data_IF_990095550968
#
_entry.id   IF_990095550968
#
_cell.length_a   1.000
_cell.length_b   1.000
_cell.length_c   1.000
_cell.angle_alpha   90.00
_cell.angle_beta   90.00
_cell.angle_gamma   90.00
#
_symmetry.space_group_name_H-M   'P 1'
#
loop_
_entity.id
_entity.type
_entity.pdbx_description
1 polymer ?
#
# COMPACT_ATOMS: atom_id res chain seq x y z
N UNK A 1 -5.66 -25.37 -13.60
CA UNK A 1 -6.15 -24.97 -12.32
C UNK A 1 -5.86 -23.98 -11.96
N UNK A 2 -7.04 -23.04 -11.08
CA UNK A 2 -6.64 -21.53 -10.58
C UNK A 2 -6.25 -20.71 -9.40
N UNK A 3 -5.14 -20.58 -9.44
CA UNK A 3 -4.42 -20.30 -8.31
C UNK A 3 -4.16 -18.52 -8.26
N UNK A 4 -5.48 -18.59 -7.52
CA UNK A 4 -6.21 -17.15 -6.78
C UNK A 4 -6.34 -17.10 -5.77
N UNK A 5 -6.95 -16.26 -4.94
CA UNK A 5 -7.02 -15.62 -3.94
C UNK A 5 -8.15 -14.46 -3.80
N UNK A 6 -9.18 -14.67 -2.53
CA UNK A 6 -9.63 -13.04 -3.06
C UNK A 6 -8.77 -12.15 -2.38
N UNK A 7 -9.04 -10.55 -3.16
CA UNK A 7 -8.08 -9.41 -2.47
C UNK A 7 -9.40 -8.36 -2.24
N UNK A 8 -9.33 -8.08 -1.25
CA UNK A 8 -10.13 -6.48 -1.00
C UNK A 8 -9.28 -5.52 0.01
N UNK A 9 -9.93 -4.70 -1.20
CA UNK A 9 -9.18 -3.11 -0.92
C UNK A 9 -10.07 -2.71 -0.11
N UNK A 10 -10.03 -1.84 1.42
CA UNK A 10 -10.96 -0.98 1.40
C UNK A 10 -10.23 -0.08 2.38
N UNK A 11 -11.16 1.21 2.17
CA UNK A 11 -11.11 2.38 2.73
C UNK A 11 -12.31 2.81 3.92
N UNK A 12 -12.20 3.94 5.07
CA UNK A 12 -13.30 4.37 5.55
C UNK A 12 -14.69 4.36 5.12
N UNK A 13 -14.62 4.93 3.89
CA UNK A 13 -15.84 5.34 3.12
C UNK A 13 -16.24 4.09 2.26
N UNK A 14 -15.56 3.69 1.40
CA UNK A 14 -16.01 2.56 1.12
C UNK A 14 -15.20 1.32 0.20
N UNK A 15 -15.85 -0.03 -0.14
CA UNK A 15 -15.04 -1.17 -0.71
C UNK A 15 -14.56 -0.18 -2.09
N UNK A 16 -12.80 -0.10 -2.25
CA UNK A 16 -12.08 0.06 -3.10
C UNK A 16 -11.98 -0.90 -4.61
N UNK A 17 -11.78 -1.92 -4.15
CA UNK A 17 -11.51 -3.25 -4.91
C UNK A 17 -12.05 -4.59 -4.19
N UNK A 18 -12.66 -5.71 -5.22
CA UNK A 18 -12.85 -6.66 -4.62
C UNK A 18 -12.55 -7.77 -5.39
N UNK A 19 -11.93 -8.60 -5.73
CA UNK A 19 -11.81 -9.51 -7.28
C UNK A 19 -10.67 -10.55 -6.49
N UNK A 20 -10.68 -11.27 -7.34
CA UNK A 20 -9.68 -12.78 -6.93
C UNK A 20 -8.38 -12.51 -8.09
N UNK A 21 -7.43 -12.47 -7.11
CA UNK A 21 -6.06 -12.76 -7.72
C UNK A 21 -4.99 -13.18 -7.71
N UNK A 22 -4.18 -13.39 -8.58
CA UNK A 22 -2.74 -14.43 -8.08
C UNK A 22 -1.81 -14.03 -7.47
N UNK A 23 -1.24 -12.60 -7.05
CA UNK A 23 -0.20 -12.56 -6.36
C UNK A 23 -0.72 -10.65 -5.82
N UNK A 24 -0.22 -10.32 -4.65
CA UNK A 24 -0.29 -8.83 -3.98
C UNK A 24 1.37 -8.64 -3.43
N UNK A 25 2.04 -7.64 -3.89
CA UNK A 25 3.21 -7.71 -3.90
C UNK A 25 3.21 -6.09 -2.85
N UNK A 26 3.56 -5.94 -1.12
CA UNK A 26 2.70 -5.26 -0.86
C UNK A 26 3.99 -4.27 0.16
N UNK A 27 4.25 -3.05 0.06
CA UNK A 27 5.24 -2.20 0.92
C UNK A 27 4.83 -2.78 2.06
N UNK A 28 5.45 -3.67 3.40
CA UNK A 28 5.16 -3.69 4.93
C UNK A 28 6.70 -3.25 5.38
N UNK A 29 6.24 -3.01 7.12
CA UNK A 29 7.30 -2.28 7.75
C UNK A 29 8.25 -3.15 8.10
N UNK A 30 8.07 -4.77 7.08
CA UNK A 30 9.08 -5.20 7.44
C UNK A 30 9.68 -5.58 6.26
N UNK A 31 9.53 -5.18 4.91
CA UNK A 31 10.08 -5.13 4.05
C UNK A 31 9.05 -5.22 3.20
N UNK A 32 9.26 -5.43 1.48
CA UNK A 32 8.15 -5.68 0.44
C UNK A 32 8.23 -7.29 0.82
N UNK A 33 6.89 -7.59 0.55
CA UNK A 33 6.15 -8.84 1.04
C UNK A 33 5.10 -9.32 -0.32
N UNK A 34 5.00 -10.30 -0.83
CA UNK A 34 4.43 -11.02 -2.20
C UNK A 34 3.47 -12.32 -1.30
N UNK A 35 2.17 -11.96 -1.63
CA UNK A 35 1.26 -13.09 -1.08
C UNK A 35 0.82 -13.56 -2.31
N UNK A 36 0.67 -15.03 -2.47
CA UNK A 36 0.33 -16.30 -2.78
C UNK A 36 -0.40 -16.87 -2.54
N UNK A 37 -1.59 -17.70 -3.40
CA UNK A 37 -2.12 -18.66 -2.71
C UNK A 37 -1.96 -19.17 -1.61
N UNK A 38 -2.76 -19.87 -0.22
CA UNK A 38 -1.66 -20.74 0.47
C UNK A 38 -0.95 -20.14 1.40
N UNK A 39 -0.78 -18.74 1.26
CA UNK A 39 0.39 -18.33 2.15
C UNK A 39 0.06 -18.08 3.33
N UNK A 40 0.49 -18.43 4.44
CA UNK A 40 0.73 -18.50 6.09
C UNK A 40 -0.30 -17.13 6.10
N UNK A 41 -1.10 -17.31 7.47
CA UNK A 41 -2.00 -15.95 7.99
C UNK A 41 -1.07 -14.96 8.43
N UNK A 42 -1.40 -13.91 8.43
CA UNK A 42 -0.64 -13.21 8.47
C UNK A 42 -0.78 -11.43 8.91
N UNK A 43 -0.89 -10.37 9.74
CA UNK A 43 -1.19 -9.13 10.36
C UNK A 43 0.06 -8.06 10.13
N UNK A 44 0.34 -7.68 9.13
CA UNK A 44 1.00 -6.30 8.75
C UNK A 44 0.49 -4.86 9.03
N UNK A 45 1.44 -4.11 8.66
CA UNK A 45 1.43 -2.57 8.23
C UNK A 45 1.97 -2.01 7.48
N UNK A 46 1.46 -1.12 6.73
CA UNK A 46 2.07 -1.14 5.31
C UNK A 46 2.94 0.29 5.54
N UNK A 47 3.87 0.29 4.95
CA UNK A 47 4.69 1.70 5.01
C UNK A 47 4.15 2.40 3.57
N UNK A 48 5.12 3.79 3.50
CA UNK A 48 4.92 4.17 2.11
C UNK A 48 5.46 3.72 0.75
N UNK A 49 4.88 3.21 -0.15
CA UNK A 49 4.86 2.80 -1.17
C UNK A 49 4.04 2.00 -2.10
N UNK A 50 4.32 1.22 -3.05
CA UNK A 50 3.70 0.84 -4.42
C UNK A 50 3.37 -0.75 -3.79
N UNK A 51 1.92 -0.73 -4.08
CA UNK A 51 1.26 -1.46 -3.73
C UNK A 51 1.12 -2.57 -5.27
N UNK A 52 1.34 -4.07 -5.56
CA UNK A 52 1.22 -4.60 -7.26
C UNK A 52 0.52 -5.37 -7.04
N UNK A 53 -0.58 -5.91 -7.72
CA UNK A 53 -1.41 -6.51 -7.98
C UNK A 53 -1.35 -7.18 -9.21
N UNK A 54 -1.62 -8.33 -9.59
CA UNK A 54 -1.53 -9.61 -10.72
C UNK A 54 -3.10 -10.52 -10.46
N UNK A 55 -3.55 -10.03 -11.44
CA UNK A 55 -4.73 -10.65 -11.19
C UNK A 55 -5.47 -10.89 -12.86
N UNK A 56 -6.70 -10.49 -13.49
CA UNK A 56 -6.76 -10.44 -14.63
C UNK A 56 -6.27 -9.32 -15.52
N UNK A 57 -6.32 -8.47 -14.42
CA UNK A 57 -5.06 -7.38 -15.13
C UNK A 57 -3.90 -7.06 -14.34
N UNK A 58 -2.65 -6.25 -14.77
CA UNK A 58 -2.26 -5.66 -13.71
C UNK A 58 -2.79 -4.61 -13.08
N UNK A 59 -2.34 -4.18 -11.61
CA UNK A 59 -2.73 -3.09 -11.19
C UNK A 59 -2.09 -2.81 -10.47
N UNK A 60 -1.43 -1.09 -10.41
CA UNK A 60 -0.12 -0.50 -9.11
C UNK A 60 -0.96 0.28 -8.35
N UNK A 61 -0.71 0.81 -7.07
CA UNK A 61 -1.89 1.79 -6.50
C UNK A 61 -0.42 2.15 -5.67
N UNK A 62 -0.47 3.51 -5.36
CA UNK A 62 0.06 3.93 -3.85
C UNK A 62 -0.55 3.82 -2.76
N UNK A 63 0.21 3.50 -1.95
CA UNK A 63 -0.29 3.61 -0.21
C UNK A 63 0.85 4.51 0.85
N UNK A 64 0.68 5.04 1.63
CA UNK A 64 1.06 5.36 2.55
C UNK A 64 0.98 4.79 3.71
N UNK A 65 -0.01 4.12 4.38
CA UNK A 65 -0.04 3.81 5.38
C UNK A 65 -1.22 2.46 5.19
N UNK A 66 -1.58 2.03 6.27
CA UNK A 66 -2.73 1.00 6.42
C UNK A 66 -1.97 -0.01 6.96
N UNK A 67 -3.33 -1.46 7.24
CA UNK A 67 -2.99 -2.50 7.58
C UNK A 67 -3.63 -3.65 6.69
N UNK A 68 -2.71 -4.74 6.71
CA UNK A 68 -3.21 -6.48 5.92
C UNK A 68 -3.24 -7.10 6.86
N UNK A 69 -4.09 -7.61 6.29
CA UNK A 69 -4.27 -9.41 7.09
C UNK A 69 -4.98 -10.06 5.86
N UNK A 70 -4.08 -11.17 6.34
CA UNK A 70 -4.27 -12.57 5.39
C UNK A 70 -4.74 -13.67 6.45
N UNK A 71 -5.89 -14.47 5.83
CA UNK A 71 -6.81 -15.72 6.26
C UNK A 71 -7.21 -16.50 5.73
N UNK A 72 -7.08 -17.51 5.16
CA UNK A 72 -7.82 -18.28 5.04
C UNK A 72 -8.40 -18.04 3.39
N UNK A 73 -6.68 -17.85 2.66
CA UNK A 73 -6.93 -17.50 1.29
C UNK A 73 -7.62 -16.26 0.39
N UNK A 74 -7.79 -14.75 1.84
CA UNK A 74 -8.55 -13.90 1.49
C UNK A 74 -7.66 -12.13 2.32
N UNK A 75 -7.07 -11.88 1.51
CA UNK A 75 -6.02 -10.67 1.44
C UNK A 75 -7.21 -9.68 1.99
N UNK A 76 -7.20 -8.60 3.21
CA UNK A 76 -7.69 -7.54 2.89
C UNK A 76 -6.92 -6.38 3.73
N UNK A 77 -6.69 -5.14 2.73
CA UNK A 77 -6.32 -4.13 2.96
C UNK A 77 -7.10 -2.96 3.36
N UNK A 78 -6.53 -2.71 4.62
CA UNK A 78 -7.18 -1.86 5.02
C UNK A 78 -6.44 0.14 4.73
N UNK A 79 -6.99 0.96 3.89
CA UNK A 79 -6.22 2.13 3.68
C UNK A 79 -7.20 3.59 3.40
N UNK A 80 -6.65 4.12 4.14
CA UNK A 80 -7.46 5.78 3.97
C UNK A 80 -6.82 6.44 3.24
N UNK A 81 -5.71 5.90 2.38
CA UNK A 81 -4.37 6.93 1.64
C UNK A 81 -4.38 6.32 -0.03
N UNK A 82 -5.32 4.91 -0.18
CA UNK A 82 -4.28 4.31 -1.02
C UNK A 82 -4.78 4.86 -2.53
N UNK A 83 -4.13 5.25 -3.48
CA UNK A 83 -4.47 6.09 -4.57
C UNK A 83 -3.58 5.16 -5.86
N UNK A 84 -4.82 5.09 -7.03
CA UNK A 84 -4.55 4.33 -8.46
C UNK A 84 -2.93 5.13 -8.90
N UNK A 85 -1.83 4.40 -9.30
CA UNK A 85 -0.89 5.04 -9.99
C UNK A 85 -0.74 5.63 -10.71
N UNK A 86 -1.83 5.16 -11.77
CA UNK A 86 -1.82 6.11 -12.89
C UNK A 86 -2.61 7.36 -12.86
N UNK A 87 -3.30 7.45 -11.57
CA UNK A 87 -3.59 9.20 -11.03
C UNK A 87 -2.37 9.99 -9.76
N UNK A 88 -1.41 8.93 -10.06
CA UNK A 88 0.18 9.82 -9.63
C UNK A 88 0.98 10.16 -10.68
N UNK A 89 0.38 11.50 -10.97
CA UNK A 89 1.41 12.26 -11.87
C UNK A 89 2.49 13.21 -11.46
N UNK A 90 3.44 13.40 -12.61
CA UNK A 90 4.53 14.40 -11.97
C UNK A 90 4.31 15.90 -11.21
N UNK A 91 3.29 16.50 -11.19
CA UNK A 91 2.98 17.37 -10.62
C UNK A 91 2.39 17.34 -9.07
N UNK A 92 1.82 16.31 -9.16
CA UNK A 92 1.15 15.58 -7.81
C UNK A 92 2.44 14.80 -7.04
N UNK A 93 3.01 14.33 -7.34
CA UNK A 93 4.24 13.59 -6.83
C UNK A 93 5.04 14.59 -6.20
N UNK A 94 5.26 15.71 -7.19
CA UNK A 94 6.37 17.04 -6.59
C UNK A 94 5.68 17.92 -5.10
N UNK A 95 3.76 17.92 -5.35
CA UNK A 95 3.02 17.99 -4.02
C UNK A 95 3.67 16.97 -2.70
N UNK A 96 3.52 15.93 -3.04
CA UNK A 96 3.24 15.00 -2.18
C UNK A 96 4.45 14.97 -1.66
N UNK A 97 5.81 15.51 -2.21
CA UNK A 97 7.51 15.47 -2.02
C UNK A 97 7.54 16.06 -0.88
N UNK A 98 7.04 17.27 -1.58
CA UNK A 98 7.09 18.87 -0.52
C UNK A 98 6.20 18.82 0.73
N UNK A 99 4.81 18.20 0.61
CA UNK A 99 4.49 18.00 1.87
C UNK A 99 4.38 16.81 3.08
N UNK A 100 5.65 15.79 2.66
CA UNK A 100 6.00 15.13 2.81
C UNK A 100 7.06 15.88 4.10
N UNK A 101 8.49 16.59 3.05
CA UNK A 101 9.35 17.48 3.75
C UNK A 101 8.83 18.92 4.65
N UNK A 102 7.85 19.10 4.62
CA UNK A 102 7.02 19.81 5.42
C UNK A 102 6.87 19.55 6.57
N UNK A 103 6.22 17.91 6.54
CA UNK A 103 6.13 17.14 7.80
C UNK A 103 7.35 16.87 8.35
N UNK A 104 8.14 16.53 7.89
CA UNK A 104 9.54 16.05 8.59
C UNK A 104 10.35 17.36 9.65
N UNK A 105 9.99 18.41 8.76
CA UNK A 105 10.81 19.73 9.90
C UNK A 105 9.83 20.24 10.91
N UNK A 106 8.47 19.68 11.21
CA UNK A 106 8.08 19.56 12.53
C UNK A 106 8.32 19.33 13.51
N UNK A 107 8.88 19.97 14.52
CA UNK A 107 9.44 19.46 15.75
C UNK A 107 8.82 18.34 16.84
N UNK A 108 7.40 18.38 16.69
CA UNK A 108 6.67 17.59 17.72
C UNK A 108 6.37 16.14 16.88
N UNK A 109 6.97 15.96 15.49
CA UNK A 109 6.75 14.87 14.79
C UNK A 109 6.65 13.41 15.68
N UNK A 110 6.47 12.80 15.60
CA UNK A 110 6.12 11.49 16.17
C UNK A 110 7.40 10.60 15.41
N UNK A 111 8.25 9.36 16.23
CA UNK A 111 9.14 8.56 15.11
C UNK A 111 8.59 8.02 13.99
N UNK A 112 7.14 7.28 14.36
CA UNK A 112 6.40 6.56 13.20
C UNK A 112 5.74 7.60 12.17
N UNK A 113 6.00 9.10 12.48
CA UNK A 113 5.14 10.06 11.38
C UNK A 113 6.43 9.99 10.52
N UNK A 114 7.97 10.69 11.23
CA UNK A 114 8.82 10.98 10.22
C UNK A 114 8.98 9.77 9.33
N UNK A 115 9.36 8.20 10.23
CA UNK A 115 9.46 6.91 9.22
C UNK A 115 8.34 7.17 7.90
N UNK A 116 7.48 7.22 8.43
CA UNK A 116 6.77 7.01 7.04
C UNK A 116 6.90 8.26 6.48
N UNK A 117 7.10 9.72 6.43
CA UNK A 117 7.32 10.59 5.57
C UNK A 117 8.33 10.22 4.68
N UNK A 118 9.66 9.93 5.46
CA UNK A 118 10.67 9.64 5.00
C UNK A 118 10.87 8.60 3.51
N UNK A 119 9.68 7.47 3.67
CA UNK A 119 9.50 6.55 2.97
C UNK A 119 8.53 6.54 1.82
N UNK A 120 7.54 7.71 1.91
CA UNK A 120 7.24 8.56 1.15
C UNK A 120 7.79 9.23 0.04
N UNK A 121 9.14 10.29 0.69
CA UNK A 121 9.72 10.69 -0.24
C UNK A 121 10.63 9.83 -1.18
N UNK A 122 11.28 9.02 -0.51
CA UNK A 122 12.09 8.36 -1.18
C UNK A 122 11.19 7.32 -2.32
N UNK A 123 9.84 7.02 -1.66
CA UNK A 123 9.20 5.96 -2.87
C UNK A 123 8.69 6.95 -4.55
N UNK A 124 8.82 8.19 -4.27
CA UNK A 124 8.14 9.51 -4.56
C UNK A 124 9.17 9.92 -5.93
N UNK A 125 10.13 9.94 -4.92
CA UNK A 125 11.29 10.34 -5.99
C UNK A 125 12.75 9.11 -6.79
N UNK A 126 11.89 7.78 -6.50
CA UNK A 126 12.44 6.77 -7.96
C UNK A 126 11.97 7.14 -8.80
#
# INVERSE_FOLDING_TARGET
MEKNFNLEIISPEKIILSEKVNSVTIPSFEGEMTILLDHIPLITFLRPGILRIEGSKESEYFVEEGTVEFSNNTLIILSSTIIPLENVKGENISKMIEASKALLAKENLSDKAKYIASHKIDTLSK
#
